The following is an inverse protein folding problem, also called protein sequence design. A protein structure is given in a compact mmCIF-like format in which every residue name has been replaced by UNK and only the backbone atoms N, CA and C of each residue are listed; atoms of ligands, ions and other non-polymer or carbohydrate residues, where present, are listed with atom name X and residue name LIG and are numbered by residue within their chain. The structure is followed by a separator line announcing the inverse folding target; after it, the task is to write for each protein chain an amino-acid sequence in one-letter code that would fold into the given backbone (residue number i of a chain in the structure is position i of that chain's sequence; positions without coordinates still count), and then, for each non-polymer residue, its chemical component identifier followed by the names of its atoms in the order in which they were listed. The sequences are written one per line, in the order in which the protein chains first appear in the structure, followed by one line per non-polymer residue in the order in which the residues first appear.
data_IF_502370974658
#
_entry.id   IF_502370974658
#
_cell.length_a   1.000
_cell.length_b   1.000
_cell.length_c   1.000
_cell.angle_alpha   90.00
_cell.angle_beta   90.00
_cell.angle_gamma   90.00
#
_symmetry.space_group_name_H-M   'P 1'
#
loop_
_entity.id
_entity.type
_entity.pdbx_description
1 polymer ?
#
# COMPACT_ATOMS: atom_id res chain seq x y z
N UNK A 1 -8.65 1.85 17.50
CA UNK A 1 -7.67 1.81 16.43
C UNK A 1 -8.38 1.90 15.08
N UNK A 2 -7.59 2.75 14.36
CA UNK A 2 -8.41 3.19 13.17
C UNK A 2 -7.77 1.48 12.21
N UNK A 3 -8.70 1.07 10.92
CA UNK A 3 -8.65 0.15 10.35
C UNK A 3 -8.51 0.93 8.78
N UNK A 4 -7.05 0.82 8.58
CA UNK A 4 -6.05 1.30 7.27
C UNK A 4 -6.22 0.16 5.74
N UNK A 5 -6.50 0.04 4.64
CA UNK A 5 -6.72 -0.47 3.81
C UNK A 5 -5.27 -0.32 2.64
N UNK A 6 -4.85 -1.13 2.38
CA UNK A 6 -3.73 -1.34 1.56
C UNK A 6 -3.73 -2.05 0.45
N UNK A 7 -3.29 -2.13 -0.73
CA UNK A 7 -2.91 -2.90 -2.02
C UNK A 7 -1.77 -3.73 -1.64
N UNK A 8 -2.27 -5.01 -1.60
CA UNK A 8 -1.26 -5.96 -1.42
C UNK A 8 -0.27 -7.33 -2.82
N UNK A 9 -0.04 -8.12 -2.55
CA UNK A 9 0.14 -8.69 -1.23
C UNK A 9 1.16 -8.02 0.18
N UNK A 10 1.30 -9.16 0.86
CA UNK A 10 2.51 -8.16 2.18
C UNK A 10 3.94 -8.41 0.84
N UNK A 11 4.52 -7.50 1.34
CA UNK A 11 5.78 -6.77 0.99
C UNK A 11 5.78 -5.94 -0.22
N UNK A 12 4.56 -5.74 -0.43
CA UNK A 12 4.72 -4.34 -1.31
C UNK A 12 5.09 -3.53 -0.56
N UNK A 13 5.00 -2.09 -1.88
CA UNK A 13 5.67 -0.82 -1.77
C UNK A 13 4.68 -0.22 -1.22
N UNK A 14 2.77 -0.29 -1.10
CA UNK A 14 1.96 -0.10 -1.20
C UNK A 14 2.20 -0.57 0.34
N UNK A 15 2.17 -1.69 1.09
CA UNK A 15 2.01 -2.00 2.20
C UNK A 15 3.27 -0.92 3.05
N UNK A 16 4.56 -0.97 2.95
CA UNK A 16 5.60 0.32 3.31
C UNK A 16 5.19 1.31 3.46
N UNK A 17 4.32 1.88 2.06
CA UNK A 17 4.14 3.29 2.12
C UNK A 17 2.92 3.15 2.96
N UNK A 18 2.12 2.37 3.40
CA UNK A 18 1.09 2.37 4.59
C UNK A 18 1.64 2.87 5.55
N UNK A 19 2.86 1.76 5.91
CA UNK A 19 3.52 1.97 7.50
C UNK A 19 4.16 2.72 7.37
N UNK A 20 4.90 3.74 6.39
CA UNK A 20 5.64 5.06 6.70
C UNK A 20 4.37 5.63 7.08
N UNK A 21 3.41 6.00 6.59
CA UNK A 21 2.36 7.03 6.49
C UNK A 21 1.26 7.39 7.74
N UNK A 22 1.18 6.17 8.20
CA UNK A 22 -0.17 6.22 9.37
C UNK A 22 0.94 5.59 10.39
N UNK A 23 0.26 5.86 11.61
CA UNK A 23 1.02 5.51 13.02
C UNK A 23 0.93 4.18 13.51
N UNK A 24 1.77 3.29 14.33
CA UNK A 24 1.82 1.49 14.80
C UNK A 24 0.46 1.51 15.19
N UNK A 25 -0.73 2.28 15.66
CA UNK A 25 -1.43 2.06 16.41
C UNK A 25 -2.56 1.72 15.06
N UNK A 26 -2.49 1.03 14.55
CA UNK A 26 -3.24 0.96 12.95
C UNK A 26 -3.82 -0.50 12.85
N UNK A 27 -4.89 -0.83 12.33
CA UNK A 27 -5.56 -2.18 11.83
C UNK A 27 -4.99 -2.49 10.54
N UNK A 28 -4.09 -3.35 10.15
CA UNK A 28 -3.91 -3.44 8.54
C UNK A 28 -4.70 -4.35 7.90
N UNK A 29 -5.34 -3.84 7.05
CA UNK A 29 -6.14 -4.70 6.06
C UNK A 29 -6.15 -4.57 4.65
N UNK A 30 -5.20 -5.72 4.02
CA UNK A 30 -4.49 -6.27 2.60
C UNK A 30 -5.84 -6.44 1.92
N UNK A 31 -6.11 -5.96 0.41
CA UNK A 31 -7.01 -6.21 -0.44
C UNK A 31 -5.97 -6.62 -1.68
N UNK A 32 -6.45 -7.44 -3.09
CA UNK A 32 -6.05 -7.82 -3.91
C UNK A 32 -5.68 -7.13 -5.39
N UNK A 33 -7.09 -6.50 -5.04
CA UNK A 33 -7.30 -5.09 -5.87
C UNK A 33 -7.05 -3.21 -5.49
N UNK A 34 -6.77 -2.47 -6.42
CA UNK A 34 -7.47 -1.13 -5.72
C UNK A 34 -8.46 -0.71 -5.89
N UNK A 35 -9.59 -1.50 -6.53
CA UNK A 35 -10.80 -1.50 -6.55
C UNK A 35 -11.09 -2.01 -5.29
N UNK A 36 -11.06 -2.92 -4.81
CA UNK A 36 -11.12 -3.52 -3.51
C UNK A 36 -10.60 -2.79 -2.71
N UNK A 37 -9.65 -1.94 -2.46
CA UNK A 37 -9.42 -1.14 -1.06
C UNK A 37 -10.34 0.35 -1.21
N UNK A 38 -10.59 0.53 -2.82
CA UNK A 38 -11.39 1.59 -2.45
C UNK A 38 -12.94 1.91 -2.00
N UNK A 39 -13.14 0.43 -2.43
CA UNK A 39 -14.67 -0.13 -2.00
C UNK A 39 -14.71 -0.30 -0.81
N UNK A 40 -13.97 -0.94 0.05
CA UNK A 40 -13.50 -1.45 1.14
C UNK A 40 -14.30 0.43 2.50
N UNK A 41 -13.41 1.19 1.56
CA UNK A 41 -13.69 2.99 2.31
C UNK A 41 -15.45 3.52 2.41
N UNK A 42 -15.35 3.08 1.44
CA UNK A 42 -17.30 3.03 0.46
C UNK A 42 -18.55 2.35 1.06
N UNK A 43 -17.69 1.16 1.08
CA UNK A 43 -18.52 0.48 2.76
C UNK A 43 -18.71 0.10 3.72
N UNK A 44 -17.93 1.53 4.53
CA UNK A 44 -16.67 1.74 5.89
C UNK A 44 -16.46 0.44 6.26
N UNK A 45 -16.00 -0.61 5.63
CA UNK A 45 -15.42 -1.58 6.45
C UNK A 45 -13.90 -1.60 6.59
N UNK A 46 -13.54 0.36 6.31
CA UNK A 46 -11.96 0.29 6.74
C UNK A 46 -12.58 2.15 7.21
N UNK A 47 -11.32 2.37 7.91
CA UNK A 47 -11.84 4.18 8.24
C UNK A 47 -11.16 4.55 6.95
N UNK A 48 -9.77 4.01 6.46
CA UNK A 48 -8.82 4.87 5.58
C UNK A 48 -8.50 3.66 4.71
N UNK A 49 -7.91 4.39 3.66
CA UNK A 49 -6.86 3.59 2.59
C UNK A 49 -5.59 4.01 2.18
N UNK A 50 -4.72 3.44 1.20
CA UNK A 50 -3.87 3.66 0.41
C UNK A 50 -3.38 3.61 -0.46
N UNK A 51 -3.80 3.46 -1.29
CA UNK A 51 -3.48 3.83 -2.97
C UNK A 51 -2.62 4.20 -3.77
N UNK A 52 -1.95 3.82 -5.03
CA UNK A 52 -0.75 4.71 -5.66
C UNK A 52 -1.62 5.14 -6.88
N UNK A 53 -1.92 6.33 -7.18
CA UNK A 53 -2.45 7.23 -8.09
C UNK A 53 -1.45 7.80 -8.92
N UNK A 54 -0.19 7.78 -9.25
CA UNK A 54 0.52 7.89 -10.33
C UNK A 54 1.74 6.93 -9.95
N UNK A 55 2.64 6.40 -10.88
CA UNK A 55 4.04 6.26 -11.03
C UNK A 55 5.13 6.84 -12.24
N UNK A 56 6.34 6.96 -11.70
CA UNK A 56 6.84 7.65 -12.38
C UNK A 56 7.51 6.81 -14.00
N UNK A 57 7.48 6.22 -14.22
CA UNK A 57 7.48 5.02 -15.28
C UNK A 57 6.22 5.20 -16.66
N UNK A 58 5.67 4.44 -15.90
CA UNK A 58 3.64 4.71 -16.77
C UNK A 58 2.46 5.62 -16.79
N UNK A 59 3.39 6.53 -15.16
CA UNK A 59 1.93 7.87 -15.67
C UNK A 59 0.92 7.35 -14.88
N UNK A 60 0.25 8.19 -14.74
CA UNK A 60 -1.35 8.04 -13.63
C UNK A 60 -1.54 6.38 -13.52
N UNK A 61 -2.42 5.74 -12.41
CA UNK A 61 -2.90 4.75 -12.15
C UNK A 61 -4.13 5.02 -12.52
N UNK A 62 -4.98 4.63 -13.71
CA UNK A 62 -6.39 5.02 -14.31
C UNK A 62 -7.31 4.68 -13.18
N UNK A 63 -7.36 3.01 -12.84
CA UNK A 63 -7.95 2.45 -11.47
C UNK A 63 -8.02 2.99 -10.57
N UNK A 64 -7.17 4.22 -9.47
CA UNK A 64 -7.36 4.53 -8.86
C UNK A 64 -8.37 5.83 -9.30
N UNK A 65 -8.28 6.93 -10.14
CA UNK A 65 -8.81 7.77 -10.28
C UNK A 65 -10.33 7.13 -10.42
N UNK A 66 -10.60 6.13 -11.34
CA UNK A 66 -11.85 5.65 -11.88
C UNK A 66 -12.54 5.36 -10.42
N UNK A 67 -12.13 4.72 -9.54
CA UNK A 67 -12.41 4.46 -8.08
C UNK A 67 -12.98 5.29 -7.57
N UNK A 68 -11.88 6.46 -6.96
CA UNK A 68 -12.27 7.45 -6.46
C UNK A 68 -13.56 8.69 -6.92
N UNK A 69 -13.77 8.14 -8.75
CA UNK A 69 -15.07 8.92 -8.99
C UNK A 69 -16.06 7.95 -8.74
N UNK A 70 -16.07 6.82 -8.76
CA UNK A 70 -17.08 5.71 -8.70
C UNK A 70 -17.75 5.67 -7.58
N UNK A 71 -17.15 5.65 -6.32
CA UNK A 71 -17.39 5.55 -5.34
C UNK A 71 -17.46 6.59 -4.32
N UNK A 72 -17.59 8.28 -5.17
CA UNK A 72 -17.59 9.62 -4.02
C UNK A 72 -16.57 9.62 -3.43
N UNK A 73 -15.42 9.19 -3.37
CA UNK A 73 -13.94 9.32 -2.31
C UNK A 73 -13.57 10.37 -3.16
N UNK A 74 -12.51 11.20 -1.46
CA UNK A 74 -11.83 11.83 -1.45
C UNK A 74 -10.76 12.07 -0.88
N UNK A 75 -9.61 12.62 -1.51
CA UNK A 75 -8.02 12.67 -1.14
C UNK A 75 -8.00 13.61 0.41
N UNK A 76 -7.59 12.79 1.03
CA UNK A 76 -7.24 13.88 3.03
C UNK A 76 -5.96 13.84 2.27
N UNK A 77 -4.91 13.48 1.62
CA UNK A 77 -3.35 13.38 1.72
C UNK A 77 -2.76 12.59 0.56
N UNK A 78 -1.49 12.93 0.69
CA UNK A 78 -0.44 12.85 -0.33
C UNK A 78 1.03 11.68 -0.24
N UNK A 79 1.47 10.98 -0.95
CA UNK A 79 2.72 10.50 -0.34
C UNK A 79 3.89 10.01 -1.55
N UNK A 80 4.91 10.72 -1.49
CA UNK A 80 5.82 10.46 -2.58
C UNK A 80 6.65 9.56 -1.84
N UNK A 81 6.27 7.98 -2.62
CA UNK A 81 7.29 7.07 -2.21
C UNK A 81 8.30 6.40 -2.97
N UNK A 82 9.48 6.68 -2.84
CA UNK A 82 10.39 6.48 -3.44
C UNK A 82 10.82 5.02 -3.87
N UNK A 83 10.30 3.84 -4.53
CA UNK A 83 10.52 2.79 -4.99
C UNK A 83 12.20 2.17 -5.50
N UNK A 84 12.82 1.14 -4.59
CA UNK A 84 14.11 0.97 -4.56
C UNK A 84 14.35 -0.73 -4.94
N UNK A 85 14.27 -1.06 -6.22
CA UNK A 85 14.29 -2.28 -6.29
C UNK A 85 15.81 -3.09 -6.20
N UNK A 86 15.80 -3.73 -5.73
CA UNK A 86 17.24 -4.75 -5.24
C UNK A 86 16.98 -6.21 -5.69
N UNK A 87 18.09 -6.73 -6.62
CA UNK A 87 18.35 -7.91 -6.69
C UNK A 87 18.62 -8.67 -5.63
N UNK A 88 17.95 -9.77 -5.45
CA UNK A 88 17.95 -11.04 -4.34
C UNK A 88 18.72 -12.22 -4.77
N UNK A 89 19.85 -12.69 -4.73
CA UNK A 89 20.23 -13.72 -5.04
C UNK A 89 19.50 -15.18 -4.83
N UNK A 90 19.47 -16.24 -5.43
CA UNK A 90 18.14 -17.70 -5.28
C UNK A 90 18.61 -18.01 -3.74
N UNK A 91 19.27 -17.65 -2.76
CA UNK A 91 19.39 -18.14 -1.80
C UNK A 91 19.07 -17.07 -0.25
N UNK A 92 18.63 -16.15 -0.54
CA UNK A 92 18.52 -14.78 -0.30
C UNK A 92 18.04 -14.91 1.26
N UNK A 93 16.87 -16.15 1.27
CA UNK A 93 16.58 -16.48 2.47
C UNK A 93 17.46 -17.01 3.45
N UNK A 94 18.27 -17.96 3.21
CA UNK A 94 19.87 -17.79 3.81
C UNK A 94 20.47 -16.58 4.07
N UNK A 95 20.10 -15.74 3.68
CA UNK A 95 21.58 -14.50 3.76
C UNK A 95 20.67 -13.65 4.74
N UNK A 96 18.98 -13.34 4.90
CA UNK A 96 18.61 -13.02 5.54
C UNK A 96 18.29 -13.50 6.58
N UNK A 97 18.10 -14.21 7.28
CA UNK A 97 18.30 -15.26 7.99
C UNK A 97 18.93 -15.19 9.13
N UNK A 98 20.57 -14.97 9.05
CA UNK A 98 21.87 -14.99 9.78
C UNK A 98 21.65 -13.62 10.47
N UNK A 99 21.35 -13.54 11.88
CA UNK A 99 21.42 -12.26 13.08
C UNK A 99 22.78 -12.23 12.88
N UNK A 100 22.99 -10.56 12.60
CA UNK A 100 24.24 -10.11 13.01
C UNK A 100 24.45 -10.41 14.68
N UNK A 101 25.71 -11.49 14.35
CA UNK A 101 26.46 -11.54 16.27
C UNK A 101 27.15 -10.18 15.67
N UNK A 102 26.77 -8.84 16.45
CA UNK A 102 27.39 -7.86 17.20
C UNK A 102 28.00 -8.52 18.88
#
# INVERSE_FOLDING_TARGET
MIRVAYLGPKGTFSEEAAHQFFSKQTAWVMHESIMDVLEAVHKEEVDKCIVPIENSIAGNIHMTVDGLLMYDLHIEADLIFTVSLHELPPHWQDIVRKPKKY
#
